data_IF_683029795985
#
_entry.id   IF_683029795985
#
_cell.length_a   1.000
_cell.length_b   1.000
_cell.length_c   1.000
_cell.angle_alpha   90.00
_cell.angle_beta   90.00
_cell.angle_gamma   90.00
#
_symmetry.space_group_name_H-M   'P 1'
#
loop_
_entity.id
_entity.type
_entity.pdbx_description
1 polymer ?
#
# COMPACT_ATOMS: atom_id res chain seq x y z
N UNK A 1 58.83 -44.79 47.46
CA UNK A 1 58.47 -43.93 46.95
C UNK A 1 57.37 -44.15 45.96
N UNK A 2 56.05 -44.74 46.39
CA UNK A 2 54.66 -44.75 45.59
C UNK A 2 53.70 -44.40 46.58
N UNK A 3 53.49 -43.57 47.39
CA UNK A 3 52.70 -43.03 48.13
C UNK A 3 52.56 -41.84 46.90
N UNK A 4 53.14 -41.12 46.69
CA UNK A 4 53.36 -39.69 45.69
C UNK A 4 52.60 -40.18 44.22
N UNK A 5 52.99 -41.17 43.79
CA UNK A 5 52.67 -41.75 42.43
C UNK A 5 50.64 -42.20 42.85
N UNK A 6 50.13 -42.42 43.75
CA UNK A 6 48.64 -42.46 43.67
C UNK A 6 47.97 -41.58 43.71
N UNK A 7 49.01 -40.62 44.47
CA UNK A 7 47.95 -39.06 45.13
C UNK A 7 47.91 -38.09 43.75
N UNK A 8 49.07 -38.38 42.32
CA UNK A 8 49.24 -38.12 41.04
C UNK A 8 47.68 -38.73 40.33
N UNK A 9 47.41 -39.90 40.66
CA UNK A 9 46.63 -40.64 40.07
C UNK A 9 45.15 -40.42 40.00
N UNK A 10 44.84 -40.15 41.34
CA UNK A 10 43.71 -39.14 41.86
C UNK A 10 43.23 -37.78 41.26
N UNK A 11 44.20 -36.87 41.15
CA UNK A 11 43.77 -35.91 40.28
C UNK A 11 43.32 -35.96 39.50
N UNK A 12 44.16 -36.91 38.71
CA UNK A 12 44.21 -37.57 36.94
C UNK A 12 42.40 -37.43 37.04
N UNK A 13 41.76 -38.42 37.97
CA UNK A 13 40.25 -38.71 37.23
C UNK A 13 39.35 -37.90 38.23
N UNK A 14 39.58 -36.76 38.42
CA UNK A 14 38.98 -35.10 38.57
C UNK A 14 38.54 -33.87 37.80
N UNK A 15 39.27 -34.10 36.44
CA UNK A 15 39.86 -33.35 35.49
C UNK A 15 38.71 -34.26 34.35
N UNK A 16 37.95 -35.32 34.58
CA UNK A 16 36.76 -35.19 33.57
C UNK A 16 35.82 -34.17 32.97
N UNK A 17 36.10 -33.43 32.36
CA UNK A 17 35.02 -32.23 31.90
C UNK A 17 34.02 -32.65 31.49
N UNK A 18 33.08 -32.46 31.09
CA UNK A 18 32.00 -33.34 30.29
C UNK A 18 31.19 -32.12 29.52
N UNK A 19 31.66 -31.87 28.25
CA UNK A 19 31.50 -31.57 27.49
C UNK A 19 29.64 -30.92 27.26
N UNK A 20 29.62 -29.52 28.18
CA UNK A 20 28.04 -28.75 27.82
C UNK A 20 28.28 -29.00 27.17
N UNK A 21 26.60 -29.47 26.08
CA UNK A 21 26.01 -28.83 25.00
C UNK A 21 25.21 -28.13 25.50
N UNK A 22 25.87 -26.87 24.57
CA UNK A 22 24.78 -25.38 25.03
C UNK A 22 24.04 -25.42 23.79
N UNK A 23 22.42 -25.61 24.17
CA UNK A 23 21.52 -26.31 23.20
C UNK A 23 21.18 -25.18 21.87
N UNK A 24 20.40 -24.96 21.19
CA UNK A 24 20.35 -24.12 19.93
C UNK A 24 19.77 -23.14 20.12
N UNK A 25 20.83 -22.03 20.21
CA UNK A 25 20.54 -20.76 20.10
C UNK A 25 18.91 -20.34 19.24
N UNK A 26 17.75 -20.31 19.50
CA UNK A 26 17.04 -19.95 19.06
C UNK A 26 16.84 -18.34 18.72
N UNK A 27 17.49 -17.84 17.65
CA UNK A 27 17.53 -16.19 17.15
C UNK A 27 16.25 -15.82 17.01
N UNK A 28 15.44 -15.26 17.96
CA UNK A 28 14.12 -14.76 17.82
C UNK A 28 14.24 -13.10 17.14
N UNK A 29 13.90 -13.52 15.83
CA UNK A 29 14.28 -12.59 15.10
C UNK A 29 12.57 -11.59 15.59
N UNK A 30 13.15 -10.92 15.83
CA UNK A 30 12.22 -9.59 15.70
C UNK A 30 12.46 -9.09 14.36
N UNK A 31 11.41 -9.53 13.53
CA UNK A 31 11.47 -8.95 12.32
C UNK A 31 11.03 -7.73 12.35
N UNK A 32 11.52 -6.22 12.65
CA UNK A 32 11.17 -5.24 12.48
C UNK A 32 10.73 -4.38 11.04
N UNK A 33 10.32 -5.47 10.67
CA UNK A 33 10.05 -4.84 9.06
C UNK A 33 9.05 -4.95 9.05
N UNK A 34 8.44 -3.45 8.96
CA UNK A 34 7.14 -3.38 8.42
C UNK A 34 7.07 -3.79 6.63
N UNK A 35 6.05 -4.60 6.82
CA UNK A 35 5.52 -5.27 5.20
C UNK A 35 4.82 -3.96 4.97
N UNK A 36 5.72 -3.08 4.14
CA UNK A 36 4.94 -2.24 3.23
C UNK A 36 3.81 -3.53 1.99
N UNK A 37 2.68 -3.12 2.93
CA UNK A 37 1.73 -4.12 1.59
C UNK A 37 1.75 -3.37 0.28
N UNK A 38 2.21 -3.95 -0.66
CA UNK A 38 2.22 -3.63 -2.14
C UNK A 38 0.63 -3.23 -2.26
N UNK A 39 0.31 -2.15 -2.06
CA UNK A 39 -0.99 -1.32 -2.59
C UNK A 39 -1.52 -1.72 -4.22
N UNK A 40 -0.89 -2.56 -4.94
CA UNK A 40 -1.03 -2.23 -6.23
C UNK A 40 -2.37 -3.30 -6.06
N UNK A 41 -2.81 -4.04 -5.48
CA UNK A 41 -3.49 -4.75 -5.51
C UNK A 41 -5.71 -3.91 -4.79
N UNK A 42 -5.25 -2.69 -3.97
CA UNK A 42 -6.45 -1.88 -4.20
C UNK A 42 -6.48 -1.24 -5.27
N UNK A 43 -7.75 -1.19 -5.67
CA UNK A 43 -7.77 -0.26 -7.02
C UNK A 43 -7.37 0.66 -6.82
N UNK A 44 -6.27 1.08 -7.80
CA UNK A 44 -5.41 2.32 -7.59
C UNK A 44 -6.53 3.94 -8.01
N UNK A 45 -7.40 4.08 -6.86
CA UNK A 45 -8.46 4.95 -7.03
C UNK A 45 -7.79 6.65 -8.08
N UNK A 46 -8.17 6.17 -9.23
CA UNK A 46 -7.88 7.12 -9.91
C UNK A 46 -7.92 8.65 -9.34
N UNK A 47 -6.70 9.83 -9.32
CA UNK A 47 -6.83 10.60 -8.55
C UNK A 47 -7.85 11.62 -9.17
N UNK A 48 -8.43 11.56 -10.57
CA UNK A 48 -9.66 12.10 -11.83
C UNK A 48 -10.54 11.40 -11.45
N UNK A 49 -11.11 11.67 -11.06
CA UNK A 49 -13.01 11.16 -11.30
C UNK A 49 -13.20 10.84 -12.46
N UNK A 50 -13.24 11.90 -13.57
CA UNK A 50 -13.33 11.71 -14.97
C UNK A 50 -12.52 10.58 -15.33
N UNK A 51 -11.36 10.03 -15.43
CA UNK A 51 -10.45 9.01 -15.21
C UNK A 51 -10.78 7.63 -14.77
N UNK A 52 -11.31 8.43 -13.53
CA UNK A 52 -12.28 6.58 -13.15
C UNK A 52 -13.29 5.75 -13.87
N UNK A 53 -14.14 7.51 -14.20
CA UNK A 53 -15.87 7.24 -15.20
C UNK A 53 -15.13 6.43 -16.33
N UNK A 54 -14.31 6.75 -17.01
CA UNK A 54 -14.26 6.18 -18.28
C UNK A 54 -13.21 5.38 -18.53
N UNK A 55 -12.75 4.69 -17.07
CA UNK A 55 -12.28 2.89 -17.03
C UNK A 55 -13.17 2.43 -16.62
N UNK A 56 -14.26 2.56 -15.57
CA UNK A 56 -15.52 1.87 -15.33
C UNK A 56 -16.96 1.51 -16.06
N UNK A 57 -16.79 2.45 -17.24
CA UNK A 57 -17.93 2.74 -17.63
C UNK A 57 -17.56 2.50 -19.39
N UNK A 58 -17.67 2.18 -20.60
CA UNK A 58 -18.00 2.14 -21.79
C UNK A 58 -18.11 3.16 -22.65
N UNK A 59 -19.48 3.67 -22.17
CA UNK A 59 -20.52 4.59 -22.23
C UNK A 59 -19.63 6.29 -21.85
N UNK A 60 -18.24 6.17 -21.16
CA UNK A 60 -17.92 7.61 -20.82
C UNK A 60 -16.50 7.46 -21.79
N UNK A 61 -15.99 8.59 -22.32
CA UNK A 61 -15.01 9.26 -23.37
C UNK A 61 -14.82 10.19 -22.18
N UNK A 62 -12.84 9.99 -22.16
CA UNK A 62 -12.30 10.86 -21.55
C UNK A 62 -11.88 12.20 -22.32
N UNK A 63 -12.46 13.18 -22.14
CA UNK A 63 -11.74 14.91 -22.19
C UNK A 63 -10.31 14.72 -21.92
N UNK A 64 -8.81 14.66 -21.85
CA UNK A 64 -7.82 14.71 -21.43
C UNK A 64 -7.53 16.15 -21.57
N UNK A 65 -7.17 17.04 -20.46
CA UNK A 65 -7.25 18.45 -20.35
C UNK A 65 -5.78 18.68 -19.68
N UNK A 66 -5.35 17.95 -18.62
CA UNK A 66 -4.24 17.74 -17.37
C UNK A 66 -4.10 16.29 -16.71
N UNK A 67 -3.03 16.74 -15.77
CA UNK A 67 -3.21 15.22 -15.24
C UNK A 67 -4.24 15.10 -14.35
N UNK A 68 -4.88 16.20 -13.64
CA UNK A 68 -5.95 15.96 -13.43
C UNK A 68 -7.11 16.97 -13.84
N UNK A 69 -8.71 16.91 -13.31
CA UNK A 69 -9.39 18.10 -13.86
C UNK A 69 -9.45 17.54 -15.11
N UNK A 70 -10.17 16.48 -15.66
CA UNK A 70 -10.39 15.84 -17.06
C UNK A 70 -11.85 16.30 -16.79
N UNK A 71 -12.54 15.93 -18.16
CA UNK A 71 -13.85 16.37 -18.22
C UNK A 71 -14.74 14.87 -19.07
N UNK A 72 -15.60 14.82 -19.38
CA UNK A 72 -16.27 13.71 -19.77
C UNK A 72 -17.53 14.02 -20.95
N UNK A 73 -17.19 12.75 -21.72
CA UNK A 73 -18.25 12.76 -22.86
C UNK A 73 -19.21 11.22 -22.89
N UNK A 74 -20.18 11.85 -22.36
CA UNK A 74 -21.48 10.28 -22.42
C UNK A 74 -22.00 10.57 -23.39
N UNK A 75 -22.04 9.27 -24.16
CA UNK A 75 -22.86 8.68 -25.58
C UNK A 75 -22.92 9.98 -26.79
N UNK A 76 -21.79 10.55 -26.76
CA UNK A 76 -20.90 11.69 -27.56
C UNK A 76 -22.04 13.41 -27.10
N UNK A 77 -22.54 13.13 -25.34
CA UNK A 77 -23.28 14.55 -25.18
C UNK A 77 -21.90 14.61 -24.25
N UNK A 78 -21.69 16.26 -23.89
CA UNK A 78 -20.69 16.65 -23.58
C UNK A 78 -21.36 18.66 -22.72
N UNK A 79 -20.53 18.79 -21.73
CA UNK A 79 -20.54 20.15 -20.93
C UNK A 79 -22.06 20.18 -20.54
N UNK A 80 -22.87 21.36 -20.99
CA UNK A 80 -24.01 20.90 -19.94
C UNK A 80 -25.51 20.18 -20.23
N UNK A 81 -25.08 19.78 -21.30
CA UNK A 81 -25.86 18.44 -21.45
C UNK A 81 -25.37 17.02 -21.20
N UNK A 82 -24.54 17.17 -19.93
CA UNK A 82 -24.66 16.43 -18.85
C UNK A 82 -24.38 17.19 -17.40
N UNK A 83 -25.90 16.85 -16.64
CA UNK A 83 -26.11 17.14 -15.28
C UNK A 83 -25.40 16.45 -14.49
N UNK A 84 -24.25 16.94 -14.11
CA UNK A 84 -23.71 16.65 -12.98
C UNK A 84 -24.00 16.92 -11.73
N UNK A 85 -24.72 15.84 -10.60
CA UNK A 85 -25.19 16.18 -9.06
C UNK A 85 -23.91 15.59 -7.87
N UNK A 86 -23.90 16.13 -7.00
CA UNK A 86 -23.13 15.44 -5.67
C UNK A 86 -24.34 15.76 -4.64
N UNK A 87 -24.84 14.72 -4.12
CA UNK A 87 -25.68 14.62 -2.79
C UNK A 87 -26.69 15.34 -3.25
N UNK A 88 -27.23 15.18 -4.25
CA UNK A 88 -28.76 15.60 -5.10
C UNK A 88 -28.44 17.53 -5.09
N UNK A 89 -27.03 17.71 -5.32
CA UNK A 89 -26.73 19.33 -5.98
C UNK A 89 -26.65 19.14 -7.02
N UNK A 90 -26.49 20.52 -7.55
CA UNK A 90 -25.94 20.54 -9.20
C UNK A 90 -24.58 21.06 -9.04
N UNK A 91 -23.43 20.48 -9.36
CA UNK A 91 -22.30 21.19 -9.51
C UNK A 91 -22.14 21.76 -10.96
N UNK A 92 -21.49 23.17 -11.26
CA UNK A 92 -21.41 23.89 -12.09
C UNK A 92 -20.07 24.31 -12.14
N UNK A 93 -19.19 24.27 -13.09
CA UNK A 93 -17.92 25.44 -13.29
C UNK A 93 -17.93 26.68 -13.07
N UNK A 94 -17.08 27.47 -13.22
CA UNK A 94 -17.20 28.66 -13.13
C UNK A 94 -15.81 29.31 -14.31
N UNK A 95 -15.32 28.41 -14.73
CA UNK A 95 -14.07 28.96 -15.81
C UNK A 95 -15.21 28.93 -17.10
N UNK A 96 -14.63 30.13 -17.42
CA UNK A 96 -15.38 30.22 -19.41
C UNK A 96 -14.76 29.34 -19.66
N UNK A 97 -12.83 28.61 -19.52
CA UNK A 97 -12.59 27.66 -20.91
C UNK A 97 -12.33 26.28 -20.11
N UNK A 98 -13.60 26.09 -19.08
CA UNK A 98 -13.88 24.81 -18.14
C UNK A 98 -13.05 24.27 -17.77
N UNK A 99 -11.72 24.94 -17.29
CA UNK A 99 -10.64 24.28 -16.42
C UNK A 99 -11.14 23.36 -15.11
N UNK A 100 -12.23 23.65 -14.87
CA UNK A 100 -13.06 23.06 -13.69
C UNK A 100 -14.16 22.56 -13.94
N UNK A 101 -14.40 21.48 -15.05
CA UNK A 101 -15.57 20.57 -15.48
C UNK A 101 -15.96 20.62 -13.94
N UNK A 102 -17.49 19.70 -14.07
CA UNK A 102 -18.20 19.43 -12.71
C UNK A 102 -17.26 18.13 -11.79
N UNK A 103 -17.17 17.30 -12.50
CA UNK A 103 -16.21 16.36 -12.49
C UNK A 103 -14.86 16.58 -11.39
N UNK A 104 -14.13 17.33 -11.79
CA UNK A 104 -13.30 17.99 -10.68
C UNK A 104 -13.33 18.44 -9.67
N UNK A 105 -14.65 18.65 -9.06
CA UNK A 105 -14.53 18.85 -7.61
C UNK A 105 -14.93 18.12 -7.08
N UNK A 106 -14.96 16.71 -7.43
CA UNK A 106 -14.85 15.14 -6.25
C UNK A 106 -14.13 14.53 -6.08
N UNK A 107 -13.44 14.36 -5.03
CA UNK A 107 -12.30 13.42 -4.86
C UNK A 107 -13.03 12.54 -5.07
N UNK A 108 -11.97 11.48 -5.53
CA UNK A 108 -12.49 9.61 -5.92
C UNK A 108 -12.66 9.30 -4.65
N UNK A 109 -11.57 9.22 -3.70
CA UNK A 109 -11.76 8.22 -2.50
C UNK A 109 -12.88 8.72 -1.70
N UNK A 110 -13.51 9.87 -1.48
CA UNK A 110 -14.54 9.96 -1.33
C UNK A 110 -15.84 9.21 -2.18
N UNK A 111 -15.70 8.94 -2.92
CA UNK A 111 -17.05 8.30 -3.56
C UNK A 111 -16.37 6.37 -3.37
N UNK A 112 -18.05 5.90 -2.83
CA UNK A 112 -17.75 4.35 -2.73
C UNK A 112 -18.21 3.49 -3.99
#
# INVERSE_FOLDING_TARGET
>A
MNKKIYISAICALAISASATDLGTIEVAEEINTKIVNDVSGEEVKSADLAEALSKKSPSISLIRRSGIANDIVLRGQKRDNIRVTIDDAVVCGACMNRMDPPTSHVITTNVD
#
